data_IF_123628572505
#
_entry.id   IF_123628572505
#
_cell.length_a   1.000
_cell.length_b   1.000
_cell.length_c   1.000
_cell.angle_alpha   90.00
_cell.angle_beta   90.00
_cell.angle_gamma   90.00
#
_symmetry.space_group_name_H-M   'P 1'
#
loop_
_entity.id
_entity.type
_entity.pdbx_description
1 polymer ?
#
# COMPACT_ATOMS: atom_id res chain seq x y z
N UNK A 1 -7.14 -15.31 14.19
CA UNK A 1 -7.30 -15.71 12.53
C UNK A 1 -8.22 -14.61 11.43
N UNK A 2 -8.94 -13.79 12.01
CA UNK A 2 -10.21 -12.90 11.54
C UNK A 2 -9.37 -11.34 11.04
N UNK A 3 -8.62 -11.17 11.34
CA UNK A 3 -9.03 -9.41 10.87
C UNK A 3 -7.68 -9.62 9.46
N UNK A 4 -6.68 -10.92 9.08
CA UNK A 4 -6.17 -10.28 8.17
C UNK A 4 -6.91 -10.90 6.89
N UNK A 5 -7.69 -11.72 6.43
CA UNK A 5 -8.58 -11.92 5.98
C UNK A 5 -9.64 -11.05 5.46
N UNK A 6 -9.94 -9.97 6.19
CA UNK A 6 -11.02 -8.66 6.11
C UNK A 6 -9.80 -7.98 4.82
N UNK A 7 -8.60 -7.65 5.54
CA UNK A 7 -8.13 -6.68 4.86
C UNK A 7 -7.42 -7.23 2.95
N UNK A 8 -7.65 -8.62 2.90
CA UNK A 8 -7.39 -9.35 1.67
C UNK A 8 -8.51 -8.82 1.23
N UNK A 9 -9.94 -9.31 1.67
CA UNK A 9 -11.11 -9.01 0.47
C UNK A 9 -11.36 -7.66 0.70
N UNK A 10 -10.73 -6.50 1.27
CA UNK A 10 -11.18 -5.07 1.28
C UNK A 10 -10.02 -4.87 -0.30
N UNK A 11 -9.02 -5.39 -0.30
CA UNK A 11 -7.40 -5.62 -1.44
C UNK A 11 -8.28 -5.66 -2.31
N UNK A 12 -8.98 -7.11 -2.30
CA UNK A 12 -10.04 -7.36 -3.44
C UNK A 12 -10.66 -7.01 -4.59
N UNK A 13 -11.51 -5.82 -3.17
CA UNK A 13 -12.94 -5.69 -3.98
C UNK A 13 -12.22 -4.20 -4.49
N UNK A 14 -11.33 -3.26 -3.68
CA UNK A 14 -10.31 -2.41 -3.88
C UNK A 14 -9.60 -2.67 -5.71
N UNK A 15 -9.20 -3.53 -5.97
CA UNK A 15 -8.65 -3.92 -6.81
C UNK A 15 -10.05 -4.35 -8.53
N UNK A 16 -10.91 -5.03 -7.93
CA UNK A 16 -11.72 -5.75 -9.08
C UNK A 16 -12.80 -4.78 -8.75
N UNK A 17 -13.57 -3.66 -8.57
CA UNK A 17 -14.92 -2.92 -8.58
C UNK A 17 -14.37 -1.83 -8.13
N UNK A 18 -15.15 -0.98 -8.94
CA UNK A 18 -15.50 0.59 -9.03
C UNK A 18 -15.98 0.43 -7.28
N UNK A 19 -14.82 1.89 -6.74
CA UNK A 19 -15.83 2.09 -5.00
C UNK A 19 -15.00 3.74 -5.64
N UNK A 20 -16.60 4.12 -5.28
CA UNK A 20 -16.43 5.75 -4.99
C UNK A 20 -15.29 6.28 -4.53
N UNK A 21 -14.81 7.38 -5.30
CA UNK A 21 -13.24 7.91 -4.23
C UNK A 21 -13.57 8.42 -3.07
N UNK A 22 -14.60 9.18 -3.17
CA UNK A 22 -15.33 9.54 -1.73
C UNK A 22 -15.33 9.22 -0.48
N UNK A 23 -15.33 7.71 -0.83
CA UNK A 23 -15.97 6.86 -0.01
C UNK A 23 -14.59 6.12 1.29
N UNK A 24 -13.14 6.47 0.27
CA UNK A 24 -11.82 6.13 0.53
C UNK A 24 -10.74 6.95 1.01
N UNK A 25 -11.59 8.30 0.67
CA UNK A 25 -10.67 9.71 1.07
C UNK A 25 -9.78 9.47 1.98
N UNK A 26 -10.41 9.45 3.35
CA UNK A 26 -10.30 8.66 4.85
C UNK A 26 -8.77 8.58 4.75
N UNK A 27 -8.82 7.04 3.70
CA UNK A 27 -7.77 5.87 2.94
C UNK A 27 -6.79 6.90 3.02
N UNK A 28 -6.84 7.20 2.08
CA UNK A 28 -5.73 7.55 0.53
C UNK A 28 -5.22 8.61 1.44
N UNK A 29 -5.86 9.94 1.98
CA UNK A 29 -5.80 11.42 3.07
C UNK A 29 -4.22 11.14 3.28
N UNK A 30 -4.06 10.02 4.08
CA UNK A 30 -3.32 9.98 5.05
C UNK A 30 -2.64 11.19 6.09
N UNK A 31 -3.03 11.12 6.69
CA UNK A 31 -3.17 12.53 7.63
C UNK A 31 -1.80 12.25 8.81
N UNK A 32 -1.18 13.05 9.15
CA UNK A 32 -0.18 12.81 9.60
C UNK A 32 -0.42 12.93 11.31
N UNK A 33 0.28 12.08 12.39
CA UNK A 33 0.43 11.87 13.25
C UNK A 33 1.73 12.20 13.60
N UNK A 34 2.64 13.18 14.64
CA UNK A 34 3.86 13.06 14.85
C UNK A 34 3.75 11.75 16.28
N UNK A 35 5.24 11.20 15.78
CA UNK A 35 5.27 10.18 16.90
C UNK A 35 6.40 11.01 16.90
N UNK A 36 6.44 10.90 18.66
CA UNK A 36 7.48 11.50 19.54
C UNK A 36 8.99 9.92 19.42
N UNK A 37 9.86 10.32 19.17
CA UNK A 37 11.13 9.06 19.57
C UNK A 37 11.86 9.81 20.69
N UNK A 38 11.89 11.03 21.11
CA UNK A 38 12.36 11.42 21.69
C UNK A 38 13.60 11.99 21.27
N UNK A 39 14.29 13.16 22.23
CA UNK A 39 15.95 14.03 22.25
C UNK A 39 15.47 15.04 21.08
N UNK A 40 13.79 15.10 20.75
CA UNK A 40 13.31 16.68 20.19
C UNK A 40 12.97 15.87 18.86
N UNK A 41 13.34 14.00 18.23
CA UNK A 41 13.11 13.99 17.15
C UNK A 41 11.84 13.85 16.77
N UNK A 42 10.43 13.98 15.94
CA UNK A 42 9.56 13.43 15.36
C UNK A 42 9.83 12.73 14.14
N UNK A 43 8.82 11.89 14.25
CA UNK A 43 8.68 11.37 13.04
C UNK A 43 7.05 11.06 12.29
N UNK A 44 6.88 11.84 11.55
CA UNK A 44 5.33 11.98 10.88
C UNK A 44 4.87 10.33 10.44
N UNK A 45 3.74 9.70 10.84
CA UNK A 45 2.89 8.95 10.36
C UNK A 45 1.64 9.23 9.94
N UNK A 46 1.35 8.53 8.81
CA UNK A 46 0.20 8.66 8.00
C UNK A 46 -0.65 7.58 8.48
N UNK A 47 -2.19 7.80 9.00
CA UNK A 47 -3.27 6.97 9.34
C UNK A 47 -3.68 6.37 8.53
N UNK A 48 -3.69 5.35 8.15
CA UNK A 48 -4.16 4.25 7.37
C UNK A 48 -2.94 3.37 6.07
N UNK A 49 -1.97 4.41 6.38
CA UNK A 49 -0.53 3.97 5.88
C UNK A 49 -0.14 2.78 6.04
N UNK A 50 -0.27 1.94 7.46
CA UNK A 50 -0.23 0.33 7.18
C UNK A 50 -1.04 -0.59 6.35
N UNK A 51 -2.16 0.30 6.67
CA UNK A 51 -3.44 -0.71 5.85
C UNK A 51 -3.19 -0.56 4.38
N UNK A 52 -2.88 0.19 3.92
CA UNK A 52 -2.46 0.47 2.73
C UNK A 52 -1.30 -0.02 2.22
N UNK A 53 -0.02 -0.37 2.80
CA UNK A 53 0.71 -0.93 3.05
C UNK A 53 0.66 -2.39 2.82
N UNK A 54 0.01 -2.99 3.53
CA UNK A 54 -0.29 -4.49 3.50
C UNK A 54 -1.09 -4.72 2.27
N UNK A 55 -1.99 -3.97 1.97
CA UNK A 55 -2.61 -4.22 0.77
C UNK A 55 -1.29 -4.11 -0.48
N UNK A 56 -0.94 -3.17 -0.42
CA UNK A 56 -0.10 -3.22 -1.64
C UNK A 56 0.80 -4.41 -1.71
N UNK A 57 1.52 -4.76 -0.73
CA UNK A 57 2.01 -6.11 -0.97
C UNK A 57 1.31 -7.31 -0.75
N UNK A 58 0.24 -7.55 -0.91
CA UNK A 58 -1.14 -8.12 -1.33
C UNK A 58 -1.07 -8.46 -2.48
N UNK A 59 -1.47 -7.14 -3.00
CA UNK A 59 -1.50 -6.79 -4.61
C UNK A 59 0.06 -7.47 -5.26
N UNK A 60 0.92 -6.86 -5.04
CA UNK A 60 2.21 -7.22 -5.63
C UNK A 60 2.29 -8.95 -5.16
N UNK A 61 2.04 -9.59 -4.82
CA UNK A 61 2.13 -11.13 -4.48
C UNK A 61 1.84 -11.68 -5.69
N UNK A 62 0.92 -11.17 -6.47
CA UNK A 62 0.36 -11.76 -7.59
C UNK A 62 1.26 -10.75 -8.82
N UNK A 63 0.93 -9.50 -8.48
CA UNK A 63 0.96 -8.54 -9.64
C UNK A 63 2.47 -8.26 -9.97
N UNK A 64 3.06 -8.54 -9.61
CA UNK A 64 4.38 -8.71 -9.89
C UNK A 64 5.19 -9.16 -11.20
N UNK A 65 5.22 -10.11 -11.45
CA UNK A 65 5.50 -10.12 -13.05
C UNK A 65 5.05 -9.41 -14.14
N UNK A 66 3.84 -9.24 -14.18
CA UNK A 66 3.11 -7.75 -14.99
C UNK A 66 3.43 -6.62 -14.61
N UNK A 67 3.78 -6.45 -13.70
CA UNK A 67 4.69 -5.07 -13.17
C UNK A 67 5.55 -4.97 -13.50
N UNK A 68 6.80 -6.43 -13.61
CA UNK A 68 7.90 -5.83 -14.22
C UNK A 68 8.23 -5.56 -15.45
N UNK A 69 7.10 -6.39 -16.19
CA UNK A 69 6.87 -6.66 -17.66
C UNK A 69 6.82 -5.60 -18.32
N UNK A 70 5.58 -4.99 -17.47
CA UNK A 70 5.07 -3.79 -18.23
C UNK A 70 5.96 -2.39 -17.73
N UNK A 71 6.42 -2.58 -16.76
CA UNK A 71 7.28 -1.15 -16.16
C UNK A 71 8.74 -1.32 -17.39
N UNK A 72 9.31 -2.71 -17.12
CA UNK A 72 10.39 -2.68 -17.65
C UNK A 72 11.83 -2.00 -16.87
N UNK A 73 12.53 -1.66 -18.09
CA UNK A 73 14.07 -0.86 -17.18
C UNK A 73 13.48 0.59 -16.01
N UNK A 74 11.87 0.99 -16.58
CA UNK A 74 11.82 2.34 -15.70
C UNK A 74 11.67 1.90 -14.38
N UNK A 75 11.27 0.83 -13.87
CA UNK A 75 11.00 0.66 -12.40
C UNK A 75 12.12 -0.28 -11.59
N UNK A 76 13.12 -0.04 -11.30
CA UNK A 76 13.80 -1.07 -10.61
C UNK A 76 13.73 -1.69 -9.52
N UNK A 77 12.28 -0.86 -8.74
CA UNK A 77 11.65 -0.97 -7.35
C UNK A 77 10.77 -2.21 -7.86
N UNK A 78 10.63 -2.85 -9.14
CA UNK A 78 9.54 -3.68 -9.16
C UNK A 78 9.94 -4.82 -9.62
N UNK A 79 11.37 -5.28 -9.15
CA UNK A 79 12.47 -6.38 -8.79
C UNK A 79 13.11 -7.39 -10.11
N UNK A 80 13.37 -5.98 -10.72
CA UNK A 80 14.10 -6.34 -12.20
C UNK A 80 15.20 -7.04 -11.59
N UNK A 81 15.70 -7.94 -12.69
CA UNK A 81 16.95 -8.21 -12.99
C UNK A 81 18.18 -7.17 -13.05
N UNK A 82 18.63 -7.42 -12.70
CA UNK A 82 20.42 -6.29 -12.45
C UNK A 82 21.43 -7.58 -13.02
N UNK A 83 21.72 -7.74 -14.74
CA UNK A 83 22.72 -7.79 -15.01
C UNK A 83 23.84 -8.31 -13.93
#
# INVERSE_FOLDING_TARGET
>A
MGNITNIARMTKTLCTQYIDPTTIEALIASRLIPLDKGEGAVRPIGVGEVIRRISAKCVMSFAKKDVVEASGSLQLCAGEKSG
#
